data_IF_974745542466
#
_entry.id   IF_974745542466
#
_cell.length_a   1.000
_cell.length_b   1.000
_cell.length_c   1.000
_cell.angle_alpha   90.00
_cell.angle_beta   90.00
_cell.angle_gamma   90.00
#
_symmetry.space_group_name_H-M   'P 1'
#
loop_
_entity.id
_entity.type
_entity.pdbx_description
1 polymer ?
#
# COMPACT_ATOMS: atom_id res chain seq x y z
N UNK A 1 -12.09 22.82 -22.96
CA UNK A 1 -11.43 21.56 -24.04
C UNK A 1 -11.88 20.17 -23.21
N UNK A 2 -12.58 19.02 -23.82
CA UNK A 2 -13.34 18.33 -23.71
C UNK A 2 -11.85 17.14 -23.50
N UNK A 3 -11.64 16.77 -22.27
CA UNK A 3 -10.75 15.67 -21.84
C UNK A 3 -11.56 14.25 -21.70
N UNK A 4 -12.46 13.73 -21.86
CA UNK A 4 -12.97 12.34 -21.95
C UNK A 4 -11.80 11.67 -22.76
N UNK A 5 -10.63 11.60 -21.65
CA UNK A 5 -9.58 10.57 -22.20
C UNK A 5 -10.77 9.25 -22.65
N UNK A 6 -10.06 8.70 -24.03
CA UNK A 6 -11.21 7.50 -24.39
C UNK A 6 -10.86 6.27 -23.70
N UNK A 7 -11.58 5.29 -22.77
CA UNK A 7 -11.19 4.01 -22.62
C UNK A 7 -10.01 3.88 -23.66
N UNK A 8 -8.56 3.18 -23.34
CA UNK A 8 -8.12 2.37 -24.51
C UNK A 8 -8.45 1.12 -23.97
N UNK A 9 -9.40 0.62 -24.78
CA UNK A 9 -10.66 -0.40 -24.96
C UNK A 9 -9.77 -1.84 -25.05
N UNK A 10 -8.49 -2.26 -24.92
CA UNK A 10 -7.32 -3.14 -24.82
C UNK A 10 -6.64 -3.65 -23.60
N UNK A 11 -7.27 -3.15 -22.77
CA UNK A 11 -6.21 -3.24 -21.61
C UNK A 11 -6.92 -4.61 -20.74
N UNK A 12 -5.82 -5.38 -20.31
CA UNK A 12 -7.09 -6.68 -19.46
C UNK A 12 -7.66 -6.31 -18.36
N UNK A 13 -8.78 -7.13 -18.20
CA UNK A 13 -9.35 -6.85 -17.06
C UNK A 13 -9.41 -8.34 -15.75
N UNK A 14 -8.85 -7.55 -14.93
CA UNK A 14 -8.09 -8.61 -13.64
C UNK A 14 -9.39 -9.29 -13.07
N UNK A 15 -10.18 -8.78 -12.93
CA UNK A 15 -11.49 -8.85 -12.18
C UNK A 15 -12.53 -8.08 -12.02
N UNK A 16 -13.56 -8.90 -11.16
CA UNK A 16 -14.92 -7.85 -10.43
C UNK A 16 -14.75 -7.87 -9.39
N UNK A 17 -14.56 -6.14 -9.25
CA UNK A 17 -14.94 -5.76 -7.24
C UNK A 17 -16.36 -5.76 -7.25
N UNK A 18 -17.31 -6.86 -6.24
CA UNK A 18 -18.51 -6.47 -6.06
C UNK A 18 -19.30 -5.87 -5.16
N UNK A 19 -18.07 -5.58 -4.03
CA UNK A 19 -18.69 -4.60 -2.97
C UNK A 19 -18.08 -3.11 -2.89
N UNK A 20 -17.84 -2.04 -2.29
CA UNK A 20 -17.67 -1.13 -2.19
C UNK A 20 -16.29 -0.99 -2.11
N UNK A 21 -15.75 0.07 -2.50
CA UNK A 21 -14.28 0.29 -2.79
C UNK A 21 -14.02 1.42 -1.90
N UNK A 22 -13.21 1.54 -0.67
CA UNK A 22 -12.75 2.89 0.05
C UNK A 22 -11.29 2.78 -0.55
N UNK A 23 -10.92 4.18 -0.55
CA UNK A 23 -9.50 4.66 -1.00
C UNK A 23 -9.39 5.78 0.63
N UNK A 24 -8.29 5.18 1.02
CA UNK A 24 -7.91 5.95 2.07
C UNK A 24 -6.48 6.44 1.73
N UNK A 25 -6.81 7.78 1.52
CA UNK A 25 -5.29 9.19 1.52
C UNK A 25 -5.84 8.93 -0.20
N UNK A 26 -5.41 9.90 -0.68
CA UNK A 26 -5.55 10.49 -2.11
C UNK A 26 -4.12 11.32 -2.63
N UNK A 27 -3.31 11.24 -1.79
CA UNK A 27 -1.78 11.65 -1.81
C UNK A 27 -1.30 11.18 -3.88
N UNK A 28 0.00 11.30 -3.74
CA UNK A 28 0.93 10.33 -4.85
C UNK A 28 0.68 9.38 -5.79
N UNK A 29 0.20 8.57 -4.32
CA UNK A 29 0.03 6.76 -4.57
C UNK A 29 -1.70 6.63 -5.15
N UNK A 30 -2.30 7.34 -4.42
CA UNK A 30 -3.86 7.81 -4.49
C UNK A 30 -4.31 7.78 -6.25
N UNK A 31 -3.12 8.93 -6.27
CA UNK A 31 -3.78 9.88 -7.66
C UNK A 31 -3.15 8.64 -8.87
N UNK A 32 -2.39 7.88 -8.54
CA UNK A 32 -1.82 7.07 -9.46
C UNK A 32 -2.07 5.90 -9.64
N UNK A 33 -2.96 5.38 -8.43
CA UNK A 33 -3.62 3.83 -8.43
C UNK A 33 -5.25 4.01 -8.98
N UNK A 34 -5.91 5.30 -8.45
CA UNK A 34 -7.08 5.42 -9.19
C UNK A 34 -7.10 4.93 -10.29
N UNK A 35 -6.70 5.47 -11.76
CA UNK A 35 -7.05 5.21 -12.87
C UNK A 35 -6.37 3.67 -13.50
N UNK A 36 -5.56 3.22 -12.40
CA UNK A 36 -5.53 1.64 -12.52
C UNK A 36 -6.56 0.95 -12.19
N UNK A 37 -7.45 1.28 -10.87
CA UNK A 37 -8.21 0.24 -10.79
C UNK A 37 -9.65 0.60 -11.33
N UNK A 38 -9.66 1.66 -11.69
CA UNK A 38 -10.81 2.02 -13.20
C UNK A 38 -10.67 1.69 -14.77
N UNK A 39 -9.41 0.94 -15.01
CA UNK A 39 -9.13 0.67 -15.89
C UNK A 39 -8.73 -1.29 -15.66
N UNK A 40 -8.41 -1.74 -14.68
CA UNK A 40 -8.18 -3.03 -14.62
C UNK A 40 -9.50 -4.04 -14.52
N UNK A 41 -10.00 -3.04 -13.47
CA UNK A 41 -11.32 -3.93 -12.44
C UNK A 41 -12.52 -3.41 -13.05
N UNK A 42 -13.34 -4.43 -13.18
CA UNK A 42 -14.99 -4.01 -13.33
C UNK A 42 -15.57 -3.60 -12.07
N UNK A 43 -16.22 -2.51 -11.96
CA UNK A 43 -17.14 -2.79 -10.42
C UNK A 43 -18.40 -1.27 -10.54
N UNK A 44 -18.94 -1.27 -9.96
CA UNK A 44 -19.89 0.27 -10.02
C UNK A 44 -19.21 1.26 -9.02
N UNK A 45 -19.02 2.37 -10.29
CA UNK A 45 -18.37 3.29 -9.82
C UNK A 45 -19.00 4.47 -8.38
N UNK A 46 -20.41 4.42 -8.15
CA UNK A 46 -21.04 5.04 -7.23
C UNK A 46 -20.83 4.33 -6.55
N UNK A 47 -20.08 3.17 -6.01
CA UNK A 47 -19.62 2.57 -4.88
C UNK A 47 -18.28 2.54 -4.68
N UNK A 48 -17.58 3.52 -5.20
CA UNK A 48 -15.96 4.13 -5.14
C UNK A 48 -15.72 5.41 -4.13
N UNK A 49 -15.73 5.39 -2.87
CA UNK A 49 -15.16 6.44 -1.83
C UNK A 49 -13.43 6.67 -1.52
N UNK A 50 -13.64 8.41 -1.50
CA UNK A 50 -11.95 7.95 -1.46
C UNK A 50 -12.04 9.23 0.03
N UNK A 51 -11.25 8.65 1.14
CA UNK A 51 -11.37 9.48 2.59
C UNK A 51 -9.78 10.19 2.15
N UNK A 52 -9.97 11.64 2.16
CA UNK A 52 -8.58 12.25 2.53
C UNK A 52 -8.45 13.91 3.40
N UNK A 53 -8.31 14.34 4.40
CA UNK A 53 -8.52 15.45 5.01
C UNK A 53 -7.59 16.40 4.10
N UNK A 54 -7.17 16.29 2.51
CA UNK A 54 -7.12 17.63 2.00
C UNK A 54 -7.65 17.27 0.48
N UNK A 55 -8.12 18.11 0.33
CA UNK A 55 -9.03 18.47 -0.62
C UNK A 55 -8.68 19.24 -2.32
N UNK A 56 -7.21 19.18 -1.91
CA UNK A 56 -6.57 19.91 -2.75
C UNK A 56 -6.68 19.67 -4.12
N UNK A 57 -6.96 18.51 -4.18
CA UNK A 57 -7.25 17.47 -6.17
C UNK A 57 -8.53 17.21 -5.50
N UNK A 58 -9.51 17.22 -4.77
CA UNK A 58 -10.82 17.15 -5.18
C UNK A 58 -11.15 17.38 -6.72
N UNK A 59 -10.74 18.05 -7.29
CA UNK A 59 -11.36 18.23 -8.64
C UNK A 59 -10.88 16.87 -9.92
N UNK A 60 -9.94 16.36 -9.25
CA UNK A 60 -9.96 14.96 -10.24
C UNK A 60 -10.48 13.37 -9.61
N UNK A 61 -11.24 13.80 -8.78
CA UNK A 61 -12.41 12.73 -8.32
C UNK A 61 -13.86 13.51 -8.64
N UNK A 62 -14.10 14.61 -8.63
CA UNK A 62 -15.34 15.07 -9.25
C UNK A 62 -15.58 14.46 -10.29
N UNK A 63 -14.68 15.07 -11.75
CA UNK A 63 -14.28 14.70 -13.17
C UNK A 63 -15.07 13.45 -13.21
N UNK A 64 -14.04 12.16 -12.34
CA UNK A 64 -14.61 10.56 -12.47
C UNK A 64 -16.08 10.23 -11.89
N UNK A 65 -16.88 10.93 -11.10
CA UNK A 65 -17.83 10.97 -9.89
C UNK A 65 -17.71 10.07 -9.00
N UNK A 66 -16.33 10.22 -8.26
CA UNK A 66 -15.91 9.35 -6.94
C UNK A 66 -16.20 10.22 -6.15
N UNK A 67 -16.78 9.79 -5.16
CA UNK A 67 -17.03 10.75 -3.82
C UNK A 67 -15.75 10.64 -2.75
N UNK A 68 -15.85 11.98 -2.27
CA UNK A 68 -14.88 12.17 -1.37
C UNK A 68 -15.00 12.78 0.00
N UNK A 69 -14.65 12.09 0.91
CA UNK A 69 -15.21 12.13 2.56
C UNK A 69 -13.79 12.97 2.71
N UNK A 70 -13.80 14.40 3.23
CA UNK A 70 -12.72 15.44 3.50
C UNK A 70 -13.30 14.83 5.11
N UNK A 71 -11.82 13.99 5.38
CA UNK A 71 -11.99 13.99 7.06
C UNK A 71 -10.29 12.93 7.29
N UNK A 72 -9.85 13.60 8.22
CA UNK A 72 -8.65 12.95 8.87
C UNK A 72 -9.60 11.29 9.63
N UNK A 73 -8.83 10.15 9.37
CA UNK A 73 -9.38 8.82 10.49
C UNK A 73 -8.29 8.93 11.61
N UNK A 74 -8.98 8.34 12.33
CA UNK A 74 -8.36 9.19 13.99
C UNK A 74 -8.49 7.59 14.54
N UNK A 75 -7.97 7.09 15.66
CA UNK A 75 -8.08 5.72 16.39
C UNK A 75 -10.02 6.34 17.21
N UNK A 76 -10.41 7.16 17.69
CA UNK A 76 -12.00 8.12 17.66
C UNK A 76 -13.05 7.63 16.71
N UNK A 77 -12.32 8.07 15.36
CA UNK A 77 -13.80 7.73 14.17
C UNK A 77 -13.89 6.63 13.13
N UNK A 78 -12.44 6.15 13.16
CA UNK A 78 -12.16 5.51 11.85
C UNK A 78 -12.83 4.13 11.59
N UNK A 79 -13.66 3.07 13.07
CA UNK A 79 -14.46 2.24 12.85
C UNK A 79 -15.91 3.21 12.21
N UNK A 80 -16.49 3.89 13.30
CA UNK A 80 -17.92 4.69 12.64
C UNK A 80 -18.01 4.80 11.40
N UNK A 81 -16.54 5.75 10.60
CA UNK A 81 -16.80 6.26 9.46
C UNK A 81 -16.15 5.10 8.46
N UNK A 82 -15.74 3.65 8.73
CA UNK A 82 -15.06 3.08 7.56
C UNK A 82 -16.20 2.05 7.71
N UNK A 83 -17.04 1.12 8.44
CA UNK A 83 -18.16 0.06 9.04
C UNK A 83 -19.00 0.39 7.93
N UNK A 84 -19.57 1.41 7.76
CA UNK A 84 -20.70 1.57 6.81
C UNK A 84 -20.22 1.38 5.17
N UNK A 85 -19.28 2.27 5.51
CA UNK A 85 -18.48 2.58 3.49
C UNK A 85 -18.55 0.70 3.32
N UNK A 86 -17.96 0.24 4.08
CA UNK A 86 -17.27 -1.17 3.32
C UNK A 86 -18.10 -2.41 3.62
N UNK A 87 -19.21 -2.09 4.11
CA UNK A 87 -20.46 -2.46 3.85
C UNK A 87 -21.43 -2.17 3.12
N UNK A 88 -21.38 -1.06 2.40
CA UNK A 88 -22.27 -0.92 1.61
C UNK A 88 -22.85 -1.73 0.49
N UNK A 89 -24.33 -2.01 0.26
CA UNK A 89 -24.59 -2.57 -1.10
C UNK A 89 -24.50 -3.96 -0.59
N UNK A 90 -24.32 -4.91 -1.66
CA UNK A 90 -24.00 -6.38 -1.68
C UNK A 90 -22.07 -6.86 -2.44
N UNK A 91 -22.13 -8.24 -1.36
CA UNK A 91 -20.88 -8.11 -2.13
C UNK A 91 -19.85 -8.01 -0.89
N UNK A 92 -18.18 -8.01 -1.81
CA UNK A 92 -17.37 -8.04 -0.60
C UNK A 92 -16.52 -6.85 -1.22
N UNK A 93 -16.51 -5.72 0.10
CA UNK A 93 -15.93 -4.88 0.01
C UNK A 93 -14.61 -4.97 0.16
N UNK A 94 -13.10 -3.50 -0.80
CA UNK A 94 -12.26 -3.42 -0.75
C UNK A 94 -11.33 -2.48 -0.57
N UNK A 95 -10.93 -1.90 0.88
CA UNK A 95 -10.21 -1.25 0.82
C UNK A 95 -8.99 -1.21 0.91
N UNK A 96 -8.21 -0.17 0.13
CA UNK A 96 -7.03 0.47 -0.88
C UNK A 96 -6.73 1.45 0.36
N UNK A 97 -5.61 1.28 1.28
CA UNK A 97 -5.16 2.11 2.07
C UNK A 97 -3.82 2.77 1.82
N UNK A 98 -3.39 4.10 1.06
CA UNK A 98 -2.29 4.56 0.69
C UNK A 98 -2.30 6.13 1.53
N UNK A 99 -2.88 6.22 3.04
CA UNK A 99 -2.61 7.43 3.52
C UNK A 99 -1.41 7.34 4.55
N UNK A 100 -1.30 8.22 5.23
CA UNK A 100 -0.01 8.66 6.15
C UNK A 100 -0.82 8.65 7.45
N UNK A 101 -0.50 8.14 8.85
CA UNK A 101 -1.24 8.86 9.98
C UNK A 101 -2.29 8.10 10.36
N UNK A 102 -2.15 6.86 9.44
CA UNK A 102 -3.81 5.97 9.71
C UNK A 102 -3.13 4.52 10.38
N UNK A 103 -3.10 3.93 11.57
CA UNK A 103 -2.78 2.06 11.97
C UNK A 103 -3.41 1.40 10.63
N UNK A 104 -2.44 1.06 9.97
CA UNK A 104 -2.39 -0.48 8.96
C UNK A 104 -2.97 -1.30 9.74
N UNK A 105 -2.91 -1.69 11.17
CA UNK A 105 -3.10 -2.68 12.08
C UNK A 105 -4.56 -2.42 12.27
N UNK A 106 -4.84 -1.47 12.92
CA UNK A 106 -6.48 -1.13 13.00
C UNK A 106 -7.20 -1.50 11.87
N UNK A 107 -7.13 -0.84 10.82
CA UNK A 107 -7.68 -0.67 9.60
C UNK A 107 -7.84 -2.25 8.86
N UNK A 108 -6.98 -2.92 8.85
CA UNK A 108 -6.91 -4.36 8.64
C UNK A 108 -7.32 -4.72 9.40
N UNK A 109 -7.37 -5.03 10.63
CA UNK A 109 -8.44 -5.65 11.60
C UNK A 109 -9.63 -5.92 11.42
N UNK A 110 -10.37 -4.22 11.16
CA UNK A 110 -12.08 -3.99 11.11
C UNK A 110 -12.15 -4.01 9.26
N UNK A 111 -11.56 -4.20 8.33
CA UNK A 111 -11.74 -4.95 6.92
C UNK A 111 -11.98 -6.29 7.23
N UNK A 112 -10.89 -7.22 7.93
CA UNK A 112 -11.16 -8.58 8.20
C UNK A 112 -12.90 -9.01 8.92
N UNK A 113 -12.41 -8.45 9.96
CA UNK A 113 -13.72 -8.66 10.70
C UNK A 113 -15.29 -8.25 9.93
N UNK A 114 -15.16 -7.50 8.90
CA UNK A 114 -16.56 -7.19 8.38
C UNK A 114 -16.51 -7.75 7.04
N UNK A 115 -15.32 -8.43 6.52
CA UNK A 115 -15.64 -9.92 5.69
C UNK A 115 -14.86 -8.99 4.20
N UNK A 116 -14.25 -7.63 4.59
CA UNK A 116 -13.72 -6.76 3.14
C UNK A 116 -12.19 -7.64 2.56
N UNK A 117 -12.00 -6.87 1.79
CA UNK A 117 -10.22 -6.99 1.34
C UNK A 117 -9.79 -6.01 1.90
N UNK A 118 -8.47 -6.11 1.94
CA UNK A 118 -7.78 -4.69 2.59
C UNK A 118 -5.86 -4.76 1.72
N UNK A 119 -5.60 -3.74 1.33
CA UNK A 119 -4.16 -3.60 1.16
C UNK A 119 -4.14 -2.65 1.55
N UNK A 120 -2.24 -2.32 1.48
CA UNK A 120 -1.68 -1.41 1.60
C UNK A 120 -0.29 -1.10 1.53
N UNK A 121 0.43 -0.26 1.28
CA UNK A 121 1.64 0.03 0.81
C UNK A 121 2.83 0.09 1.91
N UNK A 122 2.40 0.26 3.22
CA UNK A 122 3.45 0.23 4.51
C UNK A 122 2.79 0.11 5.84
N UNK A 123 3.19 -0.30 6.79
CA UNK A 123 2.83 -0.28 8.15
C UNK A 123 3.31 0.98 8.80
N UNK A 124 1.77 1.62 8.66
CA UNK A 124 1.94 2.89 9.38
C UNK A 124 1.04 3.00 10.86
N UNK A 125 1.64 3.37 11.52
CA UNK A 125 0.95 3.64 12.59
C UNK A 125 -0.18 4.98 13.11
N UNK A 126 -1.04 4.92 14.03
CA UNK A 126 -1.60 6.40 14.01
C UNK A 126 -0.48 7.24 14.45
N UNK A 127 -1.18 8.97 14.46
CA UNK A 127 -0.25 9.74 14.34
C UNK A 127 0.47 10.14 15.48
N UNK A 128 1.10 10.41 15.62
CA UNK A 128 1.86 11.01 17.00
C UNK A 128 3.04 9.85 17.15
N UNK A 129 3.09 8.54 16.61
CA UNK A 129 4.02 7.62 17.58
C UNK A 129 5.19 7.82 17.00
N UNK A 130 6.07 8.87 15.58
CA UNK A 130 6.66 8.57 14.66
C UNK A 130 7.99 10.00 15.83
N UNK A 131 6.99 10.65 16.46
CA UNK A 131 7.80 11.89 17.67
C UNK A 131 7.23 11.28 18.69
N UNK A 132 7.22 10.34 19.13
CA UNK A 132 6.50 10.17 20.63
C UNK A 132 8.00 10.27 21.33
N UNK A 133 8.50 10.98 21.73
CA UNK A 133 9.89 10.82 22.66
C UNK A 133 9.83 10.44 24.18
N UNK A 134 8.89 9.46 23.99
CA UNK A 134 8.44 8.91 25.66
C UNK A 134 9.09 7.50 25.18
N UNK A 135 9.06 7.02 23.50
CA UNK A 135 9.78 5.49 23.59
C UNK A 135 11.00 5.88 22.83
N UNK A 136 11.10 4.31 23.48
CA UNK A 136 12.99 4.08 23.04
C UNK A 136 13.15 3.92 21.47
N UNK A 137 14.45 4.11 21.08
CA UNK A 137 14.53 3.87 19.82
C UNK A 137 13.96 2.37 18.83
N UNK A 138 13.83 0.98 19.70
CA UNK A 138 13.21 -0.29 19.25
C UNK A 138 12.09 0.09 19.02
N UNK A 139 10.92 0.89 19.79
CA UNK A 139 9.94 0.70 19.74
C UNK A 139 9.00 1.75 18.62
N UNK A 140 10.08 2.44 17.59
CA UNK A 140 10.13 3.12 16.63
C UNK A 140 10.83 2.33 15.11
N UNK A 141 11.37 1.16 15.51
CA UNK A 141 11.53 0.21 14.35
C UNK A 141 10.26 0.12 13.39
N UNK A 142 10.74 0.03 11.96
CA UNK A 142 9.53 -0.94 10.97
C UNK A 142 9.61 -2.15 11.74
N UNK A 143 10.70 -2.88 12.16
CA UNK A 143 10.51 -4.16 12.93
C UNK A 143 9.55 -4.50 13.61
N UNK A 144 9.31 -3.81 14.60
CA UNK A 144 8.42 -3.56 16.06
C UNK A 144 6.88 -3.39 14.85
N UNK A 145 7.07 -2.53 14.53
CA UNK A 145 5.88 -2.45 13.58
C UNK A 145 4.78 -3.90 12.79
N UNK A 146 6.17 -4.19 12.11
CA UNK A 146 6.03 -5.45 11.80
C UNK A 146 5.67 -6.79 12.65
N UNK A 147 6.30 -6.99 13.75
CA UNK A 147 5.82 -7.58 14.56
C UNK A 147 4.33 -7.40 15.33
N UNK A 148 3.61 -6.24 15.08
CA UNK A 148 2.83 -6.28 15.60
C UNK A 148 1.29 -6.54 14.25
N UNK A 149 1.83 -6.35 13.23
CA UNK A 149 0.91 -7.33 12.54
C UNK A 149 1.06 -8.50 12.29
N UNK A 150 2.26 -9.14 12.20
CA UNK A 150 2.69 -10.86 12.61
C UNK A 150 1.63 -11.25 13.61
N UNK A 151 1.63 -10.27 14.67
CA UNK A 151 1.09 -10.69 15.98
C UNK A 151 -0.54 -10.86 15.59
N UNK A 152 -1.60 -10.09 15.04
CA UNK A 152 -2.39 -9.76 14.68
C UNK A 152 -2.92 -10.68 13.70
N UNK A 153 -1.94 -11.37 12.57
CA UNK A 153 -2.02 -12.65 12.08
C UNK A 153 -1.92 -13.85 12.78
N UNK A 154 -1.07 -13.92 13.53
CA UNK A 154 -0.89 -15.14 14.81
C UNK A 154 -2.27 -15.22 15.44
N UNK A 155 -3.15 -14.29 15.51
CA UNK A 155 -4.06 -13.94 16.78
C UNK A 155 -5.56 -14.51 15.55
N UNK A 156 -5.64 -14.13 14.37
CA UNK A 156 -6.77 -14.62 13.39
C UNK A 156 -6.21 -15.05 12.12
N UNK A 157 -5.70 -16.57 12.35
CA UNK A 157 -5.28 -17.63 11.35
C UNK A 157 -6.40 -17.31 10.35
N UNK A 158 -6.23 -17.17 8.55
CA UNK A 158 -6.93 -16.97 7.90
C UNK A 158 -7.72 -16.21 7.46
N UNK A 159 -8.94 -16.36 7.33
CA UNK A 159 -10.21 -15.03 7.20
C UNK A 159 -10.09 -14.19 5.61
N UNK A 160 -10.51 -13.50 4.79
CA UNK A 160 -10.68 -12.20 4.21
C UNK A 160 -9.12 -12.29 4.33
N UNK A 161 -8.61 -11.98 2.82
CA UNK A 161 -7.28 -11.49 2.62
C UNK A 161 -7.06 -10.16 2.65
N UNK A 162 -6.07 -9.72 3.49
CA UNK A 162 -5.13 -8.81 4.23
C UNK A 162 -4.11 -8.47 3.67
N UNK A 163 -3.68 -7.22 2.57
CA UNK A 163 -1.94 -7.93 2.01
C UNK A 163 -1.63 -6.45 2.63
N UNK A 164 -0.67 -6.54 3.47
CA UNK A 164 0.28 -5.52 3.92
C UNK A 164 0.99 -5.62 3.48
N UNK A 165 2.45 -4.37 3.29
CA UNK A 165 3.54 -3.65 2.46
C UNK A 165 3.35 -4.25 0.81
N UNK A 166 2.59 -3.55 0.14
CA UNK A 166 2.43 -4.03 -1.00
C UNK A 166 2.67 -2.98 -2.06
N UNK A 167 3.90 -2.35 -2.16
CA UNK A 167 3.60 -1.17 -2.92
C UNK A 167 4.95 -1.44 -3.90
N UNK A 168 5.62 -0.49 -3.99
CA UNK A 168 7.55 -1.06 -4.61
C UNK A 168 8.55 -1.52 -4.22
N UNK A 169 8.48 -1.29 -3.10
CA UNK A 169 9.31 -1.20 -2.02
C UNK A 169 8.96 -1.09 -0.41
N UNK A 170 8.58 -1.18 0.51
CA UNK A 170 7.83 -2.84 0.25
C UNK A 170 7.02 -3.25 -1.00
N UNK A 171 7.07 -4.67 -1.28
CA UNK A 171 6.40 -5.30 -2.07
C UNK A 171 6.71 -6.02 -3.33
N UNK A 172 6.58 -5.20 -4.35
CA UNK A 172 7.33 -5.71 -5.80
C UNK A 172 8.77 -6.24 -5.61
N UNK A 173 9.45 -5.53 -5.08
CA UNK A 173 10.95 -5.83 -4.92
C UNK A 173 11.11 -7.41 -4.25
N UNK A 174 10.05 -8.03 -3.46
CA UNK A 174 9.99 -9.45 -2.77
C UNK A 174 10.07 -10.38 -4.34
N UNK A 175 8.73 -9.83 -5.46
CA UNK A 175 8.99 -10.66 -6.35
C UNK A 175 9.65 -10.51 -7.35
N UNK A 176 10.53 -9.73 -7.33
CA UNK A 176 12.25 -9.62 -7.89
C UNK A 176 12.77 -10.21 -7.27
N UNK A 177 13.09 -10.60 -5.79
CA UNK A 177 13.92 -11.60 -5.46
C UNK A 177 13.83 -12.65 -5.32
N UNK A 178 12.60 -13.11 -5.97
CA UNK A 178 12.23 -14.24 -6.00
C UNK A 178 12.63 -14.68 -7.51
N UNK A 179 12.34 -13.85 -8.43
CA UNK A 179 13.19 -13.81 -9.68
C UNK A 179 15.02 -14.05 -10.02
N UNK A 180 15.12 -13.11 -9.22
CA UNK A 180 16.39 -12.93 -9.58
C UNK A 180 17.19 -14.50 -8.68
N UNK A 181 16.51 -15.08 -7.63
CA UNK A 181 17.11 -16.25 -7.50
C UNK A 181 17.13 -17.29 -8.53
N UNK A 182 16.03 -17.57 -9.34
CA UNK A 182 15.45 -18.28 -10.56
C UNK A 182 16.57 -18.16 -11.38
N UNK A 183 16.97 -16.74 -11.38
CA UNK A 183 18.02 -16.14 -12.34
C UNK A 183 19.35 -16.33 -12.19
N UNK A 184 19.93 -16.26 -10.92
CA UNK A 184 21.25 -17.02 -10.71
C UNK A 184 21.69 -18.15 -10.67
N UNK A 185 20.63 -18.77 -9.97
CA UNK A 185 20.97 -20.39 -9.73
C UNK A 185 20.84 -21.12 -11.51
N UNK A 186 20.06 -20.74 -12.66
CA UNK A 186 20.28 -20.32 -13.85
C UNK A 186 21.68 -20.59 -14.22
N UNK A 187 22.62 -19.25 -13.88
CA UNK A 187 23.57 -18.52 -14.36
C UNK A 187 24.39 -19.64 -13.84
N UNK A 188 24.70 -19.80 -12.83
CA UNK A 188 25.68 -21.04 -12.41
C UNK A 188 25.50 -22.05 -12.33
N UNK A 189 24.64 -22.83 -13.25
CA UNK A 189 24.39 -24.49 -13.66
C UNK A 189 24.14 -25.06 -12.30
N UNK A 190 22.86 -24.43 -11.29
CA UNK A 190 22.27 -25.22 -9.88
C UNK A 190 21.08 -25.73 -10.40
N UNK A 191 21.44 -27.11 -10.37
CA UNK A 191 20.00 -28.04 -10.73
C UNK A 191 19.15 -27.82 -9.76
N UNK A 192 17.92 -27.19 -9.58
CA UNK A 192 16.82 -26.98 -8.57
C UNK A 192 15.35 -27.27 -9.45
N UNK A 193 14.40 -27.38 -8.56
CA UNK A 193 12.68 -27.07 -9.05
C UNK A 193 12.61 -25.83 -8.44
N UNK A 194 11.26 -25.35 -9.16
CA UNK A 194 11.19 -23.76 -8.86
C UNK A 194 10.85 -24.24 -7.23
N UNK A 195 10.70 -23.29 -6.51
CA UNK A 195 10.46 -23.45 -5.22
C UNK A 195 8.76 -23.15 -4.90
N UNK A 196 8.17 -24.13 -4.45
CA UNK A 196 6.67 -23.82 -3.98
C UNK A 196 6.36 -23.63 -2.64
N UNK A 197 7.52 -23.54 -1.43
CA UNK A 197 7.19 -23.08 -0.04
C UNK A 197 8.21 -22.49 0.46
N UNK A 198 8.10 -21.60 1.52
CA UNK A 198 8.79 -20.27 2.17
C UNK A 198 10.36 -21.12 2.42
N UNK A 199 10.48 -22.22 2.56
CA UNK A 199 11.55 -23.48 3.12
C UNK A 199 12.02 -23.56 1.76
N UNK A 200 11.18 -23.49 1.13
CA UNK A 200 11.94 -23.93 -0.91
C UNK A 200 12.90 -23.08 -0.90
N UNK A 201 12.31 -21.79 -1.11
CA UNK A 201 12.88 -20.59 -1.13
C UNK A 201 13.82 -20.24 -0.61
N UNK A 202 13.73 -20.47 0.78
CA UNK A 202 15.26 -19.83 1.80
C UNK A 202 16.03 -20.96 1.09
N UNK A 203 16.18 -22.29 0.89
CA UNK A 203 16.89 -23.48 0.88
C UNK A 203 17.60 -22.91 -0.45
N UNK A 204 16.69 -22.27 -1.49
CA UNK A 204 17.65 -21.95 -3.14
C UNK A 204 18.22 -20.90 -2.78
N UNK A 205 18.22 -20.28 -1.76
CA UNK A 205 18.90 -18.50 -1.36
C UNK A 205 20.00 -19.01 -0.93
N UNK A 206 19.97 -19.75 -0.13
CA UNK A 206 21.40 -20.35 0.71
C UNK A 206 21.78 -21.14 -0.12
N UNK A 207 21.29 -22.15 -0.96
CA UNK A 207 22.51 -22.57 -1.85
C UNK A 207 22.99 -22.01 -3.24
N UNK A 208 22.70 -21.14 -3.09
CA UNK A 208 23.27 -19.94 -4.69
C UNK A 208 24.15 -19.18 -3.84
N UNK A 209 24.21 -19.36 -2.46
CA UNK A 209 25.91 -18.66 -1.80
C UNK A 209 24.96 -17.39 -1.68
N UNK A 210 23.75 -16.70 -1.36
CA UNK A 210 23.65 -15.18 -1.15
C UNK A 210 24.01 -14.58 -0.20
N UNK A 211 24.72 -13.81 0.15
CA UNK A 211 25.14 -13.14 1.69
C UNK A 211 24.44 -12.09 2.16
N UNK A 212 23.86 -11.34 1.28
CA UNK A 212 22.93 -9.91 1.72
C UNK A 212 22.03 -9.53 0.28
N UNK A 213 21.35 -8.93 0.46
CA UNK A 213 20.44 -8.79 -0.59
C UNK A 213 19.88 -6.81 -0.41
N UNK A 214 20.52 -6.15 -1.25
CA UNK A 214 20.37 -4.80 -1.09
C UNK A 214 19.08 -4.34 -1.96
N UNK A 215 17.88 -3.44 -1.67
CA UNK A 215 17.36 -2.80 -2.22
C UNK A 215 17.82 -1.66 -3.28
N UNK A 216 18.18 -1.65 -4.16
CA UNK A 216 19.40 -1.23 -4.60
C UNK A 216 18.50 0.07 -5.56
N UNK A 217 18.10 1.28 -5.09
CA UNK A 217 17.39 2.43 -5.71
C UNK A 217 18.25 3.57 -6.60
N UNK A 218 18.03 3.95 -7.70
CA UNK A 218 18.15 5.28 -8.05
C UNK A 218 17.36 5.94 -8.64
N UNK A 219 16.76 6.87 -7.73
CA UNK A 219 15.85 7.84 -8.61
C UNK A 219 16.92 8.92 -9.49
N UNK A 220 16.30 9.22 -10.70
CA UNK A 220 17.34 10.32 -11.41
C UNK A 220 16.22 11.28 -12.22
N UNK A 221 14.66 11.38 -12.14
CA UNK A 221 14.38 12.14 -12.06
C UNK A 221 14.31 13.55 -11.96
N UNK A 222 14.14 14.43 -12.18
CA UNK A 222 14.64 16.12 -11.97
C UNK A 222 13.18 16.46 -12.66
N UNK A 223 13.61 18.00 -11.88
CA UNK A 223 12.25 18.69 -12.13
C UNK A 223 12.96 20.47 -13.63
N UNK A 224 12.18 20.73 -14.15
CA UNK A 224 12.32 21.61 -14.74
C UNK A 224 12.75 23.13 -13.86
N UNK A 225 12.33 22.78 -12.82
CA UNK A 225 13.04 23.99 -12.18
C UNK A 225 13.99 23.56 -11.05
N UNK A 226 14.71 24.61 -10.69
CA UNK A 226 15.65 24.25 -9.42
C UNK A 226 14.96 23.79 -8.36
N UNK A 227 15.82 23.49 -7.27
CA UNK A 227 15.13 23.43 -6.16
C UNK A 227 15.23 24.73 -5.52
N UNK A 228 13.61 24.58 -4.81
CA UNK A 228 13.54 26.39 -3.96
C UNK A 228 14.04 26.06 -2.55
N UNK A 229 14.67 27.29 -2.05
CA UNK A 229 15.69 27.14 -0.57
C UNK A 229 14.50 27.30 -0.08
N UNK A 230 14.57 26.59 1.35
CA UNK A 230 13.69 26.18 2.22
C UNK A 230 12.43 24.91 2.05
N UNK A 231 12.35 24.61 0.87
CA UNK A 231 11.88 23.62 0.70
C UNK A 231 12.38 22.05 -0.05
N UNK A 232 11.56 21.07 0.75
CA UNK A 232 11.76 19.36 0.93
C UNK A 232 11.33 19.34 -0.65
N UNK A 233 12.13 18.64 -1.52
CA UNK A 233 11.02 18.25 -2.75
C UNK A 233 11.76 16.66 -2.74
N UNK A 234 10.72 16.00 -3.61
CA UNK A 234 10.92 14.02 -3.16
C UNK A 234 9.85 13.99 -4.83
N UNK A 235 9.86 12.54 -5.02
CA UNK A 235 9.39 12.28 -6.07
C UNK A 235 8.31 11.21 -5.70
N UNK A 236 8.11 11.28 -4.06
CA UNK A 236 6.58 10.40 -3.70
C UNK A 236 6.72 11.52 -2.12
N UNK A 237 5.94 10.63 -1.07
CA UNK A 237 5.39 11.17 -0.16
C UNK A 237 7.26 11.75 0.82
N UNK A 238 7.00 13.16 0.64
CA UNK A 238 7.75 14.20 1.55
C UNK A 238 7.98 13.55 3.37
N UNK A 239 6.24 13.60 3.47
CA UNK A 239 5.95 13.48 5.38
C UNK A 239 6.30 11.94 5.89
N UNK A 240 5.78 10.86 4.54
CA UNK A 240 6.71 9.80 4.17
C UNK A 240 8.26 9.24 4.68
N UNK A 241 8.57 9.71 3.72
CA UNK A 241 10.03 9.96 3.25
C UNK A 241 10.94 10.22 4.95
N UNK A 242 10.60 11.56 5.22
CA UNK A 242 11.03 12.50 6.35
C UNK A 242 10.56 11.40 7.62
N UNK A 243 9.72 10.82 7.76
CA UNK A 243 9.63 10.20 9.18
C UNK A 243 9.97 8.94 8.87
N UNK A 244 10.36 7.90 7.94
CA UNK A 244 11.11 7.11 7.64
C UNK A 244 12.34 7.45 7.34
N UNK A 245 12.79 8.52 7.58
CA UNK A 245 14.50 8.58 7.23
C UNK A 245 14.80 9.65 8.83
N UNK A 246 13.79 9.21 10.00
CA UNK A 246 14.53 9.22 11.12
C UNK A 246 13.75 8.33 11.63
N UNK A 247 13.59 7.25 11.79
CA UNK A 247 13.24 5.63 12.05
C UNK A 247 15.27 5.91 12.40
N UNK A 248 15.38 4.47 13.49
CA UNK A 248 16.73 3.99 13.40
C UNK A 248 16.65 3.29 12.33
N UNK A 249 17.92 3.03 11.58
CA UNK A 249 18.67 2.56 10.69
C UNK A 249 19.04 1.07 10.56
#
# INVERSE_FOLDING_TARGET
>A
MDTTETRNDHSPIHGRITGPIVMIGFGSIGKGMLPLIERHFEFDRNRFTVIDPVDTDRGMLDVRGVTLINKALTPDNYREILTPLLTEGCGQGFCVNVSVDTSSRDIMELCRELGALYVDTVAEPWAGFYFDRSAGPEARTNYALREIILEACRRSPGGPTAVNCCGANPGMVSWFVKQALLNVAKEIGLEHEEPKSREDWARLMQRVGVKGIHIAERDTQRAEHPKPMGTFVNTWSVEGFVSEGLQPA
#
